data_IF_058861162120
#
_entry.id   IF_058861162120
#
_cell.length_a   1.000
_cell.length_b   1.000
_cell.length_c   1.000
_cell.angle_alpha   90.00
_cell.angle_beta   90.00
_cell.angle_gamma   90.00
#
_symmetry.space_group_name_H-M   'P 1'
#
loop_
_entity.id
_entity.type
_entity.pdbx_description
1 polymer ?
#
# COMPACT_ATOMS: atom_id res chain seq x y z
N UNK A 1 2.42 14.19 10.81
CA UNK A 1 0.95 14.93 10.59
C UNK A 1 -0.26 14.60 9.73
N UNK A 2 -1.29 14.38 10.20
CA UNK A 2 -2.17 13.91 8.86
C UNK A 2 -3.19 15.02 8.66
N UNK A 3 -3.47 15.15 7.17
CA UNK A 3 -3.56 16.13 7.09
C UNK A 3 -5.47 16.40 6.89
N UNK A 4 -6.40 17.25 6.96
CA UNK A 4 -7.61 17.84 7.17
C UNK A 4 -7.81 18.59 5.92
N UNK A 5 -8.89 18.23 5.04
CA UNK A 5 -9.41 18.88 4.31
C UNK A 5 -11.06 19.51 4.12
N UNK A 6 -11.54 20.16 3.52
CA UNK A 6 -12.83 20.28 3.45
C UNK A 6 -13.31 19.65 1.73
N UNK A 7 -14.55 19.64 1.59
CA UNK A 7 -14.96 18.85 0.55
C UNK A 7 -14.99 19.30 -0.36
N UNK A 8 -14.88 20.51 -1.03
CA UNK A 8 -14.45 21.05 -2.19
C UNK A 8 -12.57 21.10 -2.62
N UNK A 9 -11.85 20.87 -1.59
CA UNK A 9 -10.54 20.49 -1.21
C UNK A 9 -10.20 18.95 -1.90
N UNK A 10 -11.42 18.38 -1.17
CA UNK A 10 -11.19 16.94 -1.48
C UNK A 10 -11.61 16.58 -2.86
N UNK A 11 -12.19 17.11 -3.48
CA UNK A 11 -12.56 17.12 -5.05
C UNK A 11 -11.34 17.38 -6.02
N UNK A 12 -11.07 18.28 -5.81
CA UNK A 12 -9.61 18.92 -5.98
C UNK A 12 -8.79 18.12 -5.76
N UNK A 13 -8.52 17.62 -4.52
CA UNK A 13 -6.95 16.89 -4.56
C UNK A 13 -7.50 15.27 -5.65
N UNK A 14 -8.62 14.94 -4.99
CA UNK A 14 -8.87 13.41 -6.05
C UNK A 14 -8.40 13.57 -7.75
N UNK A 15 -8.61 15.07 -8.32
CA UNK A 15 -8.59 15.01 -9.11
C UNK A 15 -7.20 15.33 -9.72
N UNK A 16 -6.09 15.93 -8.99
CA UNK A 16 -4.88 15.82 -8.83
C UNK A 16 -3.86 15.07 -9.35
N UNK A 17 -4.85 13.80 -7.65
CA UNK A 17 -4.29 12.34 -8.03
C UNK A 17 -4.09 11.53 -9.08
N UNK A 18 -5.32 11.91 -9.94
CA UNK A 18 -5.66 11.32 -10.80
C UNK A 18 -4.97 11.32 -12.41
N UNK A 19 -4.07 13.25 -12.17
CA UNK A 19 -3.43 13.40 -13.63
C UNK A 19 -1.85 13.72 -13.17
N UNK A 20 -1.58 13.58 -11.95
CA UNK A 20 0.18 13.37 -11.62
C UNK A 20 0.67 11.95 -11.49
N UNK A 21 1.94 12.13 -12.37
CA UNK A 21 2.67 10.97 -12.42
C UNK A 21 3.80 11.01 -11.36
N UNK A 22 3.89 12.05 -11.17
CA UNK A 22 4.66 12.24 -9.94
C UNK A 22 4.95 11.34 -8.57
N UNK A 23 5.97 10.64 -8.54
CA UNK A 23 5.64 9.84 -6.86
C UNK A 23 5.36 10.25 -5.63
N UNK A 24 6.74 11.41 -5.55
CA UNK A 24 6.51 12.54 -3.96
C UNK A 24 5.37 13.37 -4.01
N UNK A 25 5.01 13.75 -5.35
CA UNK A 25 3.40 14.77 -5.41
C UNK A 25 2.42 13.35 -4.63
N UNK A 26 2.28 12.29 -5.01
CA UNK A 26 1.00 11.20 -4.81
C UNK A 26 1.34 10.91 -3.28
N UNK A 27 2.77 10.47 -2.83
CA UNK A 27 3.07 10.66 -1.64
C UNK A 27 2.39 11.21 -0.72
N UNK A 28 2.53 12.52 -0.85
CA UNK A 28 2.19 13.41 0.04
C UNK A 28 0.31 13.16 0.26
N UNK A 29 -0.13 12.42 -0.90
CA UNK A 29 -1.50 12.41 -0.86
C UNK A 29 -1.62 11.40 0.44
N UNK A 30 -1.12 10.10 0.45
CA UNK A 30 -1.26 9.21 1.66
C UNK A 30 -1.38 9.67 3.32
N UNK A 31 -0.89 10.63 3.34
CA UNK A 31 -0.41 11.29 4.27
C UNK A 31 -2.47 11.95 4.82
N UNK A 32 -2.87 11.89 4.18
CA UNK A 32 -4.28 12.56 4.53
C UNK A 32 -5.42 11.99 5.50
N UNK A 33 -6.11 12.43 6.74
CA UNK A 33 -6.94 12.00 7.00
C UNK A 33 -8.59 11.36 6.36
N UNK A 34 -8.63 12.05 5.00
CA UNK A 34 -9.82 11.06 4.62
C UNK A 34 -9.28 9.92 4.04
N UNK A 35 -10.20 8.67 3.59
CA UNK A 35 -10.02 7.56 3.35
C UNK A 35 -9.95 7.62 1.87
N UNK A 36 -10.75 7.93 1.13
CA UNK A 36 -10.64 8.11 0.00
C UNK A 36 -9.93 8.77 -0.95
N UNK A 37 -8.80 9.84 -0.20
CA UNK A 37 -7.72 10.59 -0.52
C UNK A 37 -6.86 9.48 -0.52
N UNK A 38 -6.24 8.98 0.84
CA UNK A 38 -5.31 7.81 1.16
C UNK A 38 -5.48 6.58 0.16
N UNK A 39 -6.28 6.31 -0.53
CA UNK A 39 -6.97 5.10 -1.21
C UNK A 39 -7.03 5.52 -2.71
N UNK A 40 -6.98 6.68 -2.85
CA UNK A 40 -6.61 7.28 -4.67
C UNK A 40 -5.10 6.97 -4.92
N UNK A 41 -4.62 7.96 -3.93
CA UNK A 41 -3.33 7.67 -3.99
C UNK A 41 -2.36 6.42 -3.72
N UNK A 42 -2.87 5.60 -2.81
CA UNK A 42 -2.27 4.19 -2.96
C UNK A 42 -2.45 3.20 -4.14
N UNK A 43 -3.49 4.01 -4.53
CA UNK A 43 -4.04 3.04 -6.11
C UNK A 43 -2.96 3.70 -7.29
N UNK A 44 -2.64 4.76 -7.28
CA UNK A 44 -1.84 5.35 -7.87
C UNK A 44 -0.45 4.39 -7.69
N UNK A 45 -0.13 4.24 -6.88
CA UNK A 45 0.99 3.99 -6.37
C UNK A 45 1.82 2.44 -6.50
N UNK A 46 1.18 2.07 -7.76
CA UNK A 46 1.54 0.73 -8.14
C UNK A 46 2.93 0.52 -8.53
N UNK A 47 4.05 -0.50 -7.87
CA UNK A 47 5.47 -1.02 -8.03
C UNK A 47 6.00 -0.63 -10.07
N UNK A 48 4.48 -1.72 -10.79
CA UNK A 48 4.80 -1.49 -11.55
C UNK A 48 4.66 0.41 -12.53
N UNK A 49 4.16 0.92 -12.13
CA UNK A 49 4.41 2.59 -12.44
C UNK A 49 5.36 2.96 -11.60
N UNK A 50 6.09 2.52 -10.47
CA UNK A 50 7.10 3.76 -9.62
C UNK A 50 8.53 3.21 -10.61
N UNK A 51 8.53 1.66 -11.26
CA UNK A 51 9.86 1.45 -12.06
C UNK A 51 11.10 1.64 -11.32
N UNK A 52 11.27 2.09 -10.32
CA UNK A 52 12.22 2.38 -9.72
C UNK A 52 12.22 1.89 -8.34
N UNK A 53 13.52 1.55 -7.57
CA UNK A 53 13.67 0.53 -6.11
C UNK A 53 13.67 2.37 -5.06
N UNK A 54 12.59 2.97 -4.91
CA UNK A 54 12.24 4.44 -4.28
C UNK A 54 11.68 3.61 -2.76
N UNK A 55 13.06 4.52 -2.56
CA UNK A 55 12.94 3.70 -0.39
C UNK A 55 12.19 4.75 0.09
N UNK A 56 11.54 6.36 -0.27
CA UNK A 56 10.63 6.71 0.75
C UNK A 56 8.95 6.34 0.36
N UNK A 57 8.93 5.90 -0.73
CA UNK A 57 7.97 5.29 -1.37
C UNK A 57 7.74 3.77 -0.72
N UNK A 58 8.56 2.88 -0.25
CA UNK A 58 8.38 1.51 0.77
C UNK A 58 8.30 1.95 1.94
N UNK A 59 8.95 2.67 2.69
CA UNK A 59 8.82 3.07 3.45
C UNK A 59 7.48 3.84 4.29
N UNK A 60 6.57 4.48 3.16
CA UNK A 60 5.52 4.75 3.34
C UNK A 60 4.76 3.05 3.19
N UNK A 61 4.91 2.58 2.14
CA UNK A 61 4.12 1.28 2.30
C UNK A 61 3.68 0.63 3.30
N UNK A 62 4.77 0.39 3.97
CA UNK A 62 4.79 -0.12 5.29
C UNK A 62 4.70 0.55 6.14
N UNK A 63 4.60 1.49 6.54
CA UNK A 63 4.00 2.51 7.25
C UNK A 63 2.35 2.12 7.17
N UNK A 64 1.55 2.20 5.99
CA UNK A 64 0.05 1.95 5.91
C UNK A 64 -0.58 0.65 5.73
N UNK A 65 0.29 -0.14 6.28
CA UNK A 65 0.15 -1.97 6.78
C UNK A 65 -1.27 -2.06 7.98
N UNK A 66 -1.14 -1.42 8.63
CA UNK A 66 -2.02 -0.67 10.10
C UNK A 66 -2.80 0.10 9.63
N UNK A 67 -2.96 0.77 8.40
CA UNK A 67 -3.55 1.46 8.10
C UNK A 67 -5.39 1.40 9.04
N UNK A 68 -6.32 2.17 9.37
CA UNK A 68 -7.46 1.77 9.66
C UNK A 68 -8.62 1.78 8.77
N UNK A 69 -8.57 1.99 7.51
CA UNK A 69 -9.22 1.28 6.41
C UNK A 69 -8.52 0.15 5.71
N UNK A 70 -9.76 -0.71 5.67
CA UNK A 70 -9.40 -2.39 5.03
C UNK A 70 -9.13 -2.25 3.36
N UNK A 71 -9.44 -1.58 2.85
CA UNK A 71 -9.39 -1.12 1.20
C UNK A 71 -7.89 -0.65 1.45
N UNK A 72 -7.75 0.23 1.92
CA UNK A 72 -5.57 0.35 1.86
C UNK A 72 -5.14 -0.21 2.25
N UNK A 73 -5.03 -1.03 3.75
CA UNK A 73 -4.87 -2.36 3.86
C UNK A 73 -5.06 -3.62 2.81
N UNK A 74 -5.63 -3.57 1.97
CA UNK A 74 -5.69 -4.47 1.07
C UNK A 74 -4.84 -4.13 -0.01
N UNK A 75 -4.99 -2.71 0.13
CA UNK A 75 -3.97 -2.40 -1.55
C UNK A 75 -2.65 -2.22 -1.18
N UNK A 76 -2.10 -2.00 0.19
CA UNK A 76 -1.00 -2.66 0.18
C UNK A 76 -0.35 -3.69 0.67
N UNK A 77 -1.39 -4.75 0.86
CA UNK A 77 -1.04 -5.59 0.55
C UNK A 77 -0.58 -6.53 -1.13
N UNK A 78 -1.42 -5.98 -1.75
CA UNK A 78 -1.42 -6.15 -3.02
C UNK A 78 -0.09 -5.87 -3.19
N UNK A 79 0.50 -4.27 -3.27
CA UNK A 79 1.40 -3.15 -3.32
C UNK A 79 2.84 -4.40 -2.99
N UNK A 80 2.56 -4.65 -1.72
CA UNK A 80 4.15 -5.58 -0.83
C UNK A 80 4.67 -6.87 -2.04
N UNK A 81 3.40 -7.76 -2.96
CA UNK A 81 3.52 -8.71 -2.98
C UNK A 81 2.98 -8.96 -4.35
N UNK A 82 3.48 -7.42 -4.98
CA UNK A 82 3.04 -7.53 -6.67
C UNK A 82 4.61 -7.37 -6.97
N UNK A 83 5.99 -6.73 -6.36
CA UNK A 83 6.92 -6.70 -6.83
C UNK A 83 8.21 -5.72 -5.99
N UNK A 84 7.67 -5.98 -4.50
CA UNK A 84 8.50 -6.08 -3.47
C UNK A 84 10.31 -6.41 -3.98
N UNK A 85 10.81 -5.49 -3.92
CA UNK A 85 12.62 -6.45 -3.76
C UNK A 85 13.17 -6.72 -2.52
N UNK A 86 14.46 -7.87 -3.10
CA UNK A 86 14.77 -9.04 -1.97
C UNK A 86 14.92 -8.55 -0.94
N UNK A 87 15.42 -7.01 -1.14
CA UNK A 87 16.46 -6.63 0.33
C UNK A 87 14.80 -6.22 1.44
N UNK A 88 14.08 -6.31 1.06
CA UNK A 88 12.93 -5.89 1.71
C UNK A 88 12.19 -7.03 2.60
N UNK A 89 12.74 -8.58 1.55
CA UNK A 89 11.99 -9.49 2.84
C UNK A 89 11.70 -9.92 4.00
N UNK A 90 12.16 -9.31 4.61
CA UNK A 90 12.18 -9.43 6.24
C UNK A 90 10.74 -8.52 6.60
N UNK A 91 10.73 -6.91 6.14
CA UNK A 91 9.69 -6.12 6.15
C UNK A 91 8.42 -6.80 5.44
N UNK A 92 8.54 -7.52 4.24
CA UNK A 92 7.13 -7.98 3.33
C UNK A 92 6.66 -9.23 4.37
N UNK A 93 7.50 -10.66 5.36
CA UNK A 93 7.81 -11.39 5.89
C UNK A 93 6.66 -10.98 7.48
N UNK A 94 7.28 -9.93 7.82
CA UNK A 94 6.63 -8.99 8.78
C UNK A 94 4.98 -8.43 8.83
N UNK A 95 4.84 -7.84 7.49
CA UNK A 95 3.92 -7.18 6.97
C UNK A 95 2.86 -8.52 6.62
N UNK A 96 3.08 -9.54 6.12
CA UNK A 96 2.31 -11.03 5.72
C UNK A 96 1.97 -11.25 7.19
N UNK A 97 2.60 -11.45 7.87
CA UNK A 97 2.35 -12.03 9.33
C UNK A 97 1.21 -11.30 9.91
N UNK A 98 1.49 -9.91 9.90
CA UNK A 98 0.24 -9.06 10.33
C UNK A 98 -1.28 -9.71 9.40
N UNK A 99 -1.13 -9.00 7.69
CA UNK A 99 -1.95 -9.50 7.62
C UNK A 99 -2.78 -10.57 7.54
N UNK A 100 -2.29 -11.74 8.29
CA UNK A 100 -2.59 -12.85 8.42
C UNK A 100 -3.33 -13.38 9.33
N UNK A 101 -3.38 -11.73 10.20
CA UNK A 101 -4.16 -11.51 11.41
C UNK A 101 -5.26 -10.35 11.42
N UNK A 102 -5.28 -9.95 9.89
CA UNK A 102 -6.29 -9.03 9.85
C UNK A 102 -7.76 -9.20 10.17
N UNK A 103 -8.17 -8.07 10.61
CA UNK A 103 -9.85 -8.59 10.93
C UNK A 103 -10.73 -8.92 9.50
N UNK A 104 -10.24 -8.10 8.89
CA UNK A 104 -10.89 -8.36 7.41
C UNK A 104 -10.51 -9.85 7.01
N UNK A 105 -11.70 -10.63 6.54
CA UNK A 105 -11.44 -11.81 6.27
C UNK A 105 -10.79 -12.33 4.63
N UNK A 106 -11.37 -11.23 4.03
CA UNK A 106 -10.24 -11.64 2.70
C UNK A 106 -8.89 -10.81 2.59
N UNK A 107 -7.75 -10.00 3.13
CA UNK A 107 -6.91 -9.90 3.63
C UNK A 107 -6.36 -10.53 4.15
N UNK A 108 -6.89 -11.19 5.72
CA UNK A 108 -6.01 -12.35 5.81
C UNK A 108 -6.29 -13.65 4.84
N UNK A 109 -7.01 -13.69 4.25
CA UNK A 109 -7.51 -15.42 3.27
C UNK A 109 -6.01 -15.03 2.28
N UNK A 110 -5.79 -14.14 2.11
CA UNK A 110 -4.91 -13.39 0.70
C UNK A 110 -3.59 -13.47 1.29
N UNK A 111 -3.35 -12.96 2.69
CA UNK A 111 -2.15 -12.97 3.25
C UNK A 111 -1.70 -14.65 3.54
N UNK A 112 -2.76 -15.45 3.79
CA UNK A 112 -2.10 -16.92 4.45
C UNK A 112 -2.26 -17.50 2.74
N UNK A 113 -2.69 -16.93 1.83
CA UNK A 113 -2.24 -17.81 0.28
C UNK A 113 -0.49 -17.19 0.38
N UNK A 114 -0.51 -16.30 0.06
CA UNK A 114 0.97 -15.56 0.43
C UNK A 114 1.94 -16.21 0.46
N UNK A 115 1.61 -16.72 2.34
CA UNK A 115 2.41 -17.25 3.27
C UNK A 115 2.92 -18.34 3.14
N UNK A 116 2.09 -19.12 2.30
CA UNK A 116 1.92 -20.97 1.97
C UNK A 116 2.77 -20.55 0.96
N UNK A 117 2.60 -20.23 -0.44
CA UNK A 117 3.78 -19.84 -1.19
C UNK A 117 4.91 -19.52 -0.75
N UNK A 118 5.36 -18.61 0.03
CA UNK A 118 6.67 -18.37 0.93
C UNK A 118 7.24 -18.90 1.26
N UNK A 119 6.30 -19.69 2.35
CA UNK A 119 7.05 -20.61 3.08
C UNK A 119 7.40 -22.43 2.32
N UNK A 120 6.93 -22.29 1.15
CA UNK A 120 7.11 -23.12 0.16
C UNK A 120 8.32 -23.15 -0.82
N UNK A 121 8.01 -21.59 -1.24
CA UNK A 121 9.25 -21.55 -2.29
C UNK A 121 10.43 -20.14 -2.27
N UNK A 122 10.18 -19.86 -1.30
CA UNK A 122 10.75 -18.07 -0.94
C UNK A 122 10.31 -17.25 -1.55
N UNK A 123 8.81 -17.21 -2.21
CA UNK A 123 8.31 -16.68 -3.39
C UNK A 123 7.13 -15.79 -2.62
N UNK A 124 6.92 -14.98 -2.31
CA UNK A 124 5.77 -14.09 -2.37
C UNK A 124 5.19 -12.71 -3.42
N UNK A 125 6.25 -12.69 -3.73
CA UNK A 125 5.36 -12.15 -5.18
C UNK A 125 4.45 -12.87 -6.15
N UNK A 126 3.34 -12.85 -5.88
CA UNK A 126 2.47 -13.66 -6.37
C UNK A 126 0.92 -13.15 -6.34
N UNK A 127 0.95 -11.77 -6.14
CA UNK A 127 -0.44 -11.29 -6.38
C UNK A 127 -0.57 -10.60 -8.21
#
# INVERSE_FOLDING_TARGET
MSIQCSKSEKKEILGRIKQTVDVDEILKYTNYQDNDIRLKAVSELCPCKVQEDNKEFWDRVFQMVDDPDAKIRARILHIICDGSPDRLELQVAEALERFNRDTDRDIKRQAHKVLASYTRTGKWNIL
#
